data_IF_388998207694
#
_entry.id   IF_388998207694
#
_cell.length_a   1.000
_cell.length_b   1.000
_cell.length_c   1.000
_cell.angle_alpha   90.00
_cell.angle_beta   90.00
_cell.angle_gamma   90.00
#
_symmetry.space_group_name_H-M   'P 1'
#
loop_
_entity.id
_entity.type
_entity.pdbx_description
1 polymer ?
#
# COMPACT_ATOMS: atom_id res chain seq x y z
N UNK A 1 42.47 -61.38 -12.46
CA UNK A 1 41.47 -62.29 -12.59
C UNK A 1 40.95 -62.54 -11.03
N UNK A 2 39.19 -62.22 -11.03
CA UNK A 2 38.99 -62.70 -10.15
C UNK A 2 36.95 -62.06 -9.95
N UNK A 3 36.44 -62.15 -10.60
CA UNK A 3 34.94 -61.95 -10.90
C UNK A 3 34.42 -61.94 -9.29
N UNK A 4 33.94 -60.98 -8.82
CA UNK A 4 33.31 -61.36 -7.48
C UNK A 4 31.35 -61.02 -7.91
N UNK A 5 30.77 -62.12 -7.20
CA UNK A 5 29.44 -62.40 -7.68
C UNK A 5 28.44 -61.14 -7.33
N UNK A 6 27.91 -60.75 -8.05
CA UNK A 6 26.41 -60.56 -7.97
C UNK A 6 25.39 -61.18 -6.59
N UNK A 7 25.46 -60.19 -5.92
CA UNK A 7 24.49 -61.08 -4.86
C UNK A 7 23.83 -59.60 -4.49
N UNK A 8 22.45 -59.59 -5.30
CA UNK A 8 21.51 -58.33 -4.75
C UNK A 8 20.94 -58.64 -3.90
N UNK A 9 21.00 -58.01 -2.24
CA UNK A 9 20.24 -58.35 -1.62
C UNK A 9 19.26 -56.98 -1.77
N UNK A 10 18.19 -57.33 -2.16
CA UNK A 10 17.22 -57.04 -2.14
C UNK A 10 16.27 -56.79 -1.09
N UNK A 11 16.76 -55.87 -0.17
CA UNK A 11 15.91 -54.79 1.24
C UNK A 11 14.42 -55.29 0.35
N UNK A 12 13.47 -55.74 0.98
CA UNK A 12 12.04 -54.79 0.62
C UNK A 12 11.92 -53.68 1.24
N UNK A 13 11.21 -52.45 0.21
CA UNK A 13 11.06 -51.17 0.81
C UNK A 13 9.82 -51.88 1.86
N UNK A 14 9.19 -51.03 2.54
CA UNK A 14 8.17 -51.47 3.55
C UNK A 14 6.73 -50.86 2.51
N UNK A 15 5.79 -51.91 2.53
CA UNK A 15 4.68 -51.63 1.35
C UNK A 15 4.04 -50.37 2.06
N UNK A 16 3.45 -49.79 1.54
CA UNK A 16 3.40 -48.05 0.93
C UNK A 16 2.24 -48.05 2.00
N UNK A 17 1.72 -48.92 2.68
CA UNK A 17 -0.03 -49.15 3.19
C UNK A 17 0.61 -48.57 5.06
N UNK A 18 1.96 -48.11 5.15
CA UNK A 18 1.75 -47.65 6.89
C UNK A 18 2.30 -46.54 7.11
N UNK A 19 2.19 -46.11 5.94
CA UNK A 19 1.81 -44.49 5.94
C UNK A 19 0.53 -43.97 6.19
N UNK A 20 0.77 -44.07 7.75
CA UNK A 20 -0.58 -43.31 8.15
C UNK A 20 -0.72 -41.91 8.20
N UNK A 21 -1.85 -41.88 7.26
CA UNK A 21 -2.45 -40.60 6.75
C UNK A 21 -1.90 -39.41 7.76
N UNK A 22 -1.43 -38.11 6.80
CA UNK A 22 -0.86 -37.12 8.19
C UNK A 22 -1.64 -36.38 8.29
N UNK A 23 -2.57 -36.49 7.74
CA UNK A 23 -3.77 -35.64 7.75
C UNK A 23 -5.23 -36.09 8.63
N UNK A 24 -4.98 -37.28 9.54
CA UNK A 24 -6.29 -37.44 10.31
C UNK A 24 -5.85 -36.70 11.46
N UNK A 25 -7.53 -36.20 11.71
CA UNK A 25 -7.16 -34.86 12.71
C UNK A 25 -7.55 -33.21 12.38
N UNK A 26 -6.66 -33.29 10.97
CA UNK A 26 -6.47 -31.80 10.50
C UNK A 26 -7.92 -32.02 10.06
N UNK A 27 -8.70 -30.57 10.63
CA UNK A 27 -9.36 -30.05 10.65
C UNK A 27 -9.52 -30.04 9.07
N UNK A 28 -10.79 -29.86 8.20
CA UNK A 28 -11.31 -30.21 6.73
C UNK A 28 -10.84 -28.19 6.67
N UNK A 29 -9.92 -27.62 5.61
CA UNK A 29 -10.08 -25.94 5.52
C UNK A 29 -11.66 -25.93 4.94
N UNK A 30 -12.49 -25.21 5.85
CA UNK A 30 -13.58 -23.98 5.41
C UNK A 30 -13.34 -23.12 4.53
N UNK A 31 -13.99 -22.99 3.33
CA UNK A 31 -13.87 -21.97 2.20
C UNK A 31 -14.93 -21.47 2.77
N UNK A 32 -15.49 -20.71 3.11
CA UNK A 32 -16.71 -19.77 3.41
C UNK A 32 -16.52 -18.46 3.25
N UNK A 33 -15.25 -18.31 4.05
CA UNK A 33 -14.56 -16.37 3.52
C UNK A 33 -14.37 -16.74 2.10
N UNK A 34 -13.97 -17.70 0.87
CA UNK A 34 -13.45 -17.75 -0.28
C UNK A 34 -14.81 -17.22 -1.17
N UNK A 35 -15.93 -17.08 -1.03
CA UNK A 35 -17.14 -16.13 -1.43
C UNK A 35 -17.11 -14.74 -1.26
N UNK A 36 -15.97 -14.06 -0.29
CA UNK A 36 -16.62 -12.86 0.37
C UNK A 36 -15.69 -12.03 -0.40
N UNK A 37 -14.89 -11.79 -1.14
CA UNK A 37 -14.41 -10.94 -2.49
C UNK A 37 -15.25 -10.83 -3.73
N UNK A 38 -15.18 -9.50 -4.47
CA UNK A 38 -15.91 -9.84 -5.64
C UNK A 38 -15.11 -10.16 -6.94
N UNK A 39 -13.63 -10.13 -6.80
CA UNK A 39 -12.76 -10.50 -7.26
C UNK A 39 -11.26 -11.52 -7.06
N UNK A 40 -11.23 -12.54 -7.61
CA UNK A 40 -10.12 -12.96 -7.08
C UNK A 40 -9.01 -13.29 -8.06
N UNK A 41 -7.67 -13.45 -8.24
CA UNK A 41 -6.88 -13.90 -8.97
C UNK A 41 -6.17 -12.99 -10.09
N UNK A 42 -6.28 -11.32 -9.62
CA UNK A 42 -5.90 -10.50 -9.60
C UNK A 42 -4.64 -10.47 -9.74
N UNK A 43 -3.77 -9.77 -10.73
CA UNK A 43 -2.67 -10.32 -10.65
C UNK A 43 -1.62 -8.61 -12.02
N UNK A 44 -1.24 -7.58 -11.06
CA UNK A 44 -0.76 -6.62 -11.37
C UNK A 44 0.85 -7.28 -11.99
N UNK A 45 1.09 -6.50 -13.27
CA UNK A 45 2.28 -6.65 -13.66
C UNK A 45 3.06 -5.44 -13.86
N UNK A 46 4.26 -5.97 -12.34
CA UNK A 46 5.43 -3.78 -13.24
C UNK A 46 5.71 -3.47 -14.33
N UNK A 47 5.99 -2.68 -14.52
CA UNK A 47 6.07 -1.61 -15.93
C UNK A 47 7.63 -1.36 -15.82
N UNK A 48 8.23 -0.60 -16.54
CA UNK A 48 9.50 -0.16 -17.07
C UNK A 48 10.10 -0.02 -15.79
N UNK A 49 9.24 1.30 -15.16
CA UNK A 49 9.65 1.75 -14.03
C UNK A 49 9.42 0.60 -12.82
N UNK A 50 9.29 -0.59 -12.92
CA UNK A 50 8.29 -1.20 -11.52
C UNK A 50 6.87 -0.99 -11.16
N UNK A 51 6.73 -1.33 -10.10
CA UNK A 51 5.30 -1.18 -9.68
C UNK A 51 5.09 -0.07 -9.41
N UNK A 52 4.45 1.06 -9.90
CA UNK A 52 3.53 2.09 -9.45
C UNK A 52 2.32 2.15 -9.05
N UNK A 53 1.81 2.87 -8.09
CA UNK A 53 0.45 3.15 -7.42
C UNK A 53 -0.49 2.67 -8.30
N UNK A 54 -0.33 3.30 -9.77
CA UNK A 54 -1.36 3.01 -10.70
C UNK A 54 -1.65 2.22 -11.30
N UNK A 55 -0.81 1.45 -10.96
CA UNK A 55 -0.55 -0.40 -11.92
C UNK A 55 -1.03 -1.05 -11.07
N UNK A 56 -1.80 -0.38 -9.58
CA UNK A 56 -2.77 -1.52 -8.66
C UNK A 56 -3.87 -1.25 -8.78
N UNK A 57 -4.30 -0.01 -10.12
CA UNK A 57 -5.84 -0.20 -10.25
C UNK A 57 -6.01 -0.96 -11.41
N UNK A 58 -6.21 -2.88 -11.15
CA UNK A 58 -6.56 -3.51 -12.11
C UNK A 58 -8.15 -3.75 -11.56
N UNK A 59 -9.08 -4.03 -12.92
CA UNK A 59 -10.55 -4.67 -12.53
C UNK A 59 -11.15 -4.22 -11.37
N UNK A 60 -12.15 -4.26 -10.57
CA UNK A 60 -12.94 -3.56 -9.53
C UNK A 60 -12.10 -2.60 -9.12
N UNK A 61 -10.72 -3.25 -8.29
CA UNK A 61 -9.90 -2.32 -7.76
C UNK A 61 -9.79 -1.12 -8.03
N UNK A 62 -9.71 -0.65 -9.58
CA UNK A 62 -9.17 0.33 -10.08
C UNK A 62 -10.28 1.11 -10.61
N UNK A 63 -11.72 0.80 -10.31
CA UNK A 63 -13.05 1.35 -10.60
C UNK A 63 -13.68 2.28 -9.34
N UNK A 64 -13.31 3.49 -9.82
CA UNK A 64 -14.13 4.72 -9.03
C UNK A 64 -15.13 5.38 -8.97
N UNK A 65 -16.73 4.61 -8.19
CA UNK A 65 -18.13 4.81 -8.63
C UNK A 65 -18.40 6.64 -8.23
N UNK A 66 -18.96 6.67 -9.18
CA UNK A 66 -19.41 8.18 -9.13
C UNK A 66 -20.15 8.47 -7.67
N UNK A 67 -20.78 7.56 -7.19
CA UNK A 67 -21.75 7.75 -5.78
C UNK A 67 -21.22 6.99 -4.62
N UNK A 68 -20.80 7.01 -3.83
CA UNK A 68 -20.65 5.51 -2.82
C UNK A 68 -21.83 5.71 -1.59
N UNK A 69 -22.35 4.60 -1.76
CA UNK A 69 -23.79 4.39 -1.50
C UNK A 69 -23.53 3.84 -0.07
N UNK A 70 -22.28 3.14 0.25
CA UNK A 70 -21.83 2.82 1.54
C UNK A 70 -20.98 3.19 2.57
N UNK A 71 -21.69 3.74 3.72
CA UNK A 71 -21.41 4.40 5.26
C UNK A 71 -20.31 3.74 5.76
N UNK A 72 -19.57 2.45 5.50
CA UNK A 72 -19.18 1.66 5.84
C UNK A 72 -17.85 2.13 5.20
N UNK A 73 -16.25 1.13 6.45
CA UNK A 73 -15.26 1.12 5.82
C UNK A 73 -15.12 0.38 5.23
N UNK A 74 -15.62 -0.08 4.25
CA UNK A 74 -15.56 -1.34 3.43
C UNK A 74 -14.46 -1.40 2.47
N UNK A 75 -13.48 -1.38 2.49
CA UNK A 75 -12.32 -1.66 1.28
C UNK A 75 -13.24 -2.42 -0.30
N UNK A 76 -12.30 -1.58 -0.83
CA UNK A 76 -12.56 -1.88 -2.59
C UNK A 76 -12.49 -3.33 -2.80
N UNK A 77 -13.53 -3.53 -3.36
CA UNK A 77 -13.58 -5.16 -3.83
C UNK A 77 -14.29 -6.24 -2.52
N UNK A 78 -14.38 -5.52 -1.66
CA UNK A 78 -15.17 -6.56 -0.54
C UNK A 78 -16.54 -6.53 -0.92
N UNK A 79 -17.19 -7.44 -0.05
CA UNK A 79 -19.04 -7.72 -0.04
C UNK A 79 -19.40 -6.51 1.07
N UNK A 80 -20.26 -6.07 1.23
CA UNK A 80 -21.15 -5.11 2.18
C UNK A 80 -21.54 -6.42 2.99
N UNK A 81 -21.29 -6.32 4.52
CA UNK A 81 -21.35 -6.93 5.41
C UNK A 81 -23.22 -6.03 6.33
N UNK A 82 -23.75 -7.16 6.49
CA UNK A 82 -25.04 -6.40 6.99
C UNK A 82 -25.06 -6.52 8.72
N UNK A 83 -25.86 -5.22 9.30
CA UNK A 83 -25.37 -4.89 10.26
C UNK A 83 -24.39 -3.97 10.94
N UNK A 84 -23.67 -3.39 9.88
CA UNK A 84 -22.16 -2.67 10.45
C UNK A 84 -23.16 -1.34 10.70
N UNK A 85 -22.86 -0.08 11.45
CA UNK A 85 -23.57 1.24 11.78
C UNK A 85 -22.83 2.02 10.33
N UNK A 86 -23.40 2.79 10.05
CA UNK A 86 -22.99 3.61 9.17
C UNK A 86 -21.74 4.88 10.10
N UNK A 87 -20.54 5.21 9.43
CA UNK A 87 -19.70 5.86 9.55
C UNK A 87 -19.97 7.57 9.38
N UNK A 88 -20.16 8.30 10.05
CA UNK A 88 -20.22 9.80 9.81
C UNK A 88 -19.65 10.44 8.72
N UNK A 89 -19.21 9.60 7.00
CA UNK A 89 -18.58 10.04 6.21
C UNK A 89 -19.60 11.21 5.62
N UNK A 90 -19.11 12.74 5.09
CA UNK A 90 -19.80 13.48 4.35
C UNK A 90 -19.68 13.45 2.95
N UNK A 91 -18.01 13.62 2.53
CA UNK A 91 -17.61 12.99 1.01
C UNK A 91 -17.99 11.68 0.45
N UNK A 92 -19.30 11.83 -0.14
CA UNK A 92 -19.60 10.36 -1.28
C UNK A 92 -19.45 10.38 -2.87
N UNK A 93 -19.46 11.76 -2.99
CA UNK A 93 -19.63 12.09 -5.02
C UNK A 93 -18.05 12.24 -4.73
N UNK A 94 -17.78 11.39 -5.92
CA UNK A 94 -16.12 10.91 -6.73
C UNK A 94 -15.37 12.79 -6.94
N UNK A 95 -16.38 13.69 -7.91
CA UNK A 95 -16.00 14.81 -7.87
C UNK A 95 -15.61 15.84 -6.92
N UNK A 96 -15.65 15.18 -5.10
CA UNK A 96 -15.71 15.98 -4.24
C UNK A 96 -14.00 15.69 -3.67
N UNK A 97 -13.60 14.80 -4.22
CA UNK A 97 -12.67 14.12 -3.79
C UNK A 97 -11.19 13.39 -4.85
N UNK A 98 -11.70 12.87 -5.62
CA UNK A 98 -11.21 12.37 -6.39
C UNK A 98 -10.40 12.69 -7.49
N UNK A 99 -8.89 12.70 -7.95
CA UNK A 99 -8.57 13.23 -9.01
C UNK A 99 -7.58 12.17 -9.59
N UNK A 100 -8.07 12.09 -11.10
CA UNK A 100 -7.48 10.51 -12.49
C UNK A 100 -5.98 10.69 -12.00
N UNK A 101 -5.18 12.44 -11.48
CA UNK A 101 -4.26 12.19 -11.68
C UNK A 101 -3.07 11.93 -9.98
N UNK A 102 -3.86 11.47 -8.98
CA UNK A 102 -3.73 11.39 -7.52
C UNK A 102 -2.42 10.54 -7.31
N UNK A 103 -2.72 9.24 -8.09
CA UNK A 103 -1.35 8.41 -8.36
C UNK A 103 0.22 9.31 -8.95
N UNK A 104 -0.15 10.01 -9.74
CA UNK A 104 0.74 10.21 -10.46
C UNK A 104 1.43 11.11 -9.38
N UNK A 105 0.99 12.27 -8.92
CA UNK A 105 1.55 13.13 -8.18
C UNK A 105 2.20 12.35 -7.00
N UNK A 106 1.58 11.46 -7.02
CA UNK A 106 1.82 10.87 -5.27
C UNK A 106 3.55 10.05 -5.56
N UNK A 107 3.32 9.23 -6.53
CA UNK A 107 5.14 8.72 -7.36
C UNK A 107 5.90 9.76 -7.67
N UNK A 108 6.19 10.79 -8.51
CA UNK A 108 6.41 12.37 -8.44
C UNK A 108 7.04 12.76 -7.07
N UNK A 109 5.92 12.90 -5.85
CA UNK A 109 6.11 13.60 -5.29
C UNK A 109 7.36 12.60 -3.94
N UNK A 110 6.92 11.16 -3.90
CA UNK A 110 8.08 10.29 -3.64
C UNK A 110 9.38 10.11 -4.07
N UNK A 111 9.59 10.33 -5.67
CA UNK A 111 10.75 10.33 -6.37
C UNK A 111 11.30 11.60 -6.04
N UNK A 112 10.63 13.15 -6.08
CA UNK A 112 11.62 14.25 -5.55
C UNK A 112 11.90 14.64 -4.18
N UNK A 113 11.52 13.84 -3.22
CA UNK A 113 11.48 13.95 -1.59
C UNK A 113 12.62 14.23 -1.23
N UNK A 114 12.72 14.96 -0.64
CA UNK A 114 14.68 15.17 0.33
C UNK A 114 14.00 15.29 1.50
N UNK A 115 14.98 15.21 2.44
CA UNK A 115 14.97 15.21 3.65
C UNK A 115 15.91 16.13 4.32
N UNK A 116 15.33 17.45 4.59
CA UNK A 116 15.91 18.92 5.25
C UNK A 116 17.32 18.86 6.20
N UNK A 117 16.83 17.39 7.33
CA UNK A 117 17.87 17.24 8.20
C UNK A 117 19.05 16.38 7.64
N UNK A 118 19.04 15.98 6.78
CA UNK A 118 20.39 15.17 6.20
C UNK A 118 20.91 15.48 4.73
N UNK A 119 20.49 15.95 3.96
CA UNK A 119 20.33 16.48 2.68
C UNK A 119 21.04 17.62 2.58
N UNK A 120 20.79 18.49 4.21
CA UNK A 120 21.50 19.56 3.26
C UNK A 120 22.44 19.99 4.65
N UNK A 121 23.43 20.73 4.01
CA UNK A 121 25.09 20.64 5.02
C UNK A 121 24.71 22.07 5.95
N UNK A 122 24.55 21.35 7.00
CA UNK A 122 23.92 22.94 7.60
C UNK A 122 25.10 23.58 8.65
N UNK A 123 25.96 22.60 8.76
CA UNK A 123 27.24 22.52 9.59
C UNK A 123 28.50 23.50 8.65
N UNK A 124 28.21 23.34 6.96
CA UNK A 124 29.31 24.38 6.06
C UNK A 124 28.17 26.15 6.07
N UNK A 125 27.61 26.09 7.29
CA UNK A 125 27.42 27.81 7.10
C UNK A 125 27.99 28.83 7.73
N UNK A 126 28.60 29.74 6.88
CA UNK A 126 29.07 31.05 7.60
C UNK A 126 28.32 32.03 7.70
N UNK A 127 28.84 32.81 8.33
CA UNK A 127 28.07 34.30 8.95
C UNK A 127 28.31 35.50 7.97
N UNK A 128 27.21 35.46 7.54
CA UNK A 128 26.89 36.75 6.34
C UNK A 128 26.85 37.86 7.40
N UNK A 129 26.94 38.81 6.34
CA UNK A 129 26.57 40.50 6.70
C UNK A 129 25.50 40.81 7.56
N UNK A 130 25.60 41.50 8.53
CA UNK A 130 24.30 42.05 9.31
C UNK A 130 23.11 42.49 8.72
N UNK A 131 23.57 42.94 7.55
CA UNK A 131 22.24 43.49 6.85
C UNK A 131 21.84 42.56 5.78
N UNK A 132 22.55 41.41 5.20
CA UNK A 132 22.08 40.32 4.67
C UNK A 132 21.63 39.48 5.12
N UNK A 133 21.69 39.01 6.31
CA UNK A 133 21.59 38.38 7.16
C UNK A 133 19.64 38.98 7.57
N UNK A 134 19.85 39.92 8.33
CA UNK A 134 18.54 40.36 8.47
C UNK A 134 17.66 40.33 7.59
N UNK A 135 17.65 40.68 5.96
CA UNK A 135 17.20 40.65 4.89
C UNK A 135 16.35 38.86 5.08
N UNK A 136 17.63 38.17 4.93
CA UNK A 136 17.33 36.33 4.72
C UNK A 136 16.33 36.17 5.71
N UNK A 137 16.58 36.70 7.20
CA UNK A 137 16.04 36.02 8.39
C UNK A 137 14.45 36.75 7.90
N UNK A 138 14.34 37.73 7.31
CA UNK A 138 12.90 38.13 6.87
C UNK A 138 12.17 37.29 5.83
N UNK A 139 12.93 37.34 4.57
CA UNK A 139 12.31 36.36 3.91
C UNK A 139 11.82 34.62 4.45
N UNK A 140 12.99 34.41 5.38
CA UNK A 140 12.47 32.90 5.80
C UNK A 140 10.93 32.72 6.51
N UNK A 141 11.10 34.29 7.59
CA UNK A 141 9.81 34.08 8.25
C UNK A 141 8.52 34.53 7.48
N UNK A 142 8.78 34.85 6.14
CA UNK A 142 7.44 35.33 5.58
C UNK A 142 7.14 33.48 4.89
N UNK A 143 8.33 32.57 4.35
CA UNK A 143 8.15 31.83 3.91
C UNK A 143 7.46 30.66 4.45
N UNK A 144 8.05 31.06 6.41
CA UNK A 144 7.40 29.78 7.25
C UNK A 144 6.62 30.09 7.04
N UNK A 145 5.59 31.34 7.24
CA UNK A 145 4.46 32.02 7.26
C UNK A 145 3.65 31.21 6.42
N UNK A 146 3.85 31.26 5.38
CA UNK A 146 2.89 30.50 3.85
C UNK A 146 2.96 29.13 4.24
N UNK A 147 4.20 28.55 4.68
CA UNK A 147 3.94 27.02 4.78
C UNK A 147 3.17 26.51 5.65
N UNK A 148 2.89 27.43 7.26
CA UNK A 148 2.46 26.84 7.68
C UNK A 148 0.56 27.20 7.55
N UNK A 149 0.68 28.10 6.58
CA UNK A 149 -1.08 28.13 6.37
C UNK A 149 -1.55 27.48 5.14
N UNK A 150 -0.20 26.80 4.00
CA UNK A 150 -0.61 25.68 3.74
C UNK A 150 -0.96 24.41 4.28
N UNK A 151 -0.04 24.25 5.83
CA UNK A 151 -0.19 22.69 6.40
C UNK A 151 -1.93 22.69 7.07
N UNK A 152 -2.33 24.18 7.20
CA UNK A 152 -3.55 24.19 8.12
C UNK A 152 -4.67 23.71 6.84
N UNK A 153 -4.54 24.29 5.63
CA UNK A 153 -5.51 23.87 4.26
C UNK A 153 -5.42 22.20 4.41
N UNK A 154 -3.95 21.67 4.19
CA UNK A 154 -4.19 19.69 4.40
C UNK A 154 -4.58 19.73 5.44
N UNK A 155 -4.21 19.99 6.25
CA UNK A 155 -4.86 19.45 7.82
C UNK A 155 -6.73 19.30 7.61
N UNK A 156 -7.10 20.50 7.01
CA UNK A 156 -8.67 20.98 6.87
C UNK A 156 -8.95 19.55 6.47
N UNK A 157 -9.08 19.21 5.18
CA UNK A 157 -9.17 18.27 4.32
C UNK A 157 -9.15 17.13 5.06
N UNK A 158 -8.14 16.83 5.84
CA UNK A 158 -7.98 15.55 6.27
C UNK A 158 -8.87 14.91 7.17
N UNK A 159 -9.45 16.41 7.77
CA UNK A 159 -10.79 16.06 8.87
C UNK A 159 -11.74 15.95 8.02
N UNK A 160 -12.06 15.90 7.13
CA UNK A 160 -13.16 15.92 5.37
C UNK A 160 -13.00 14.06 5.22
N UNK A 161 -11.91 13.79 5.36
CA UNK A 161 -11.52 12.64 4.10
C UNK A 161 -11.86 11.40 5.72
N UNK A 162 -11.25 11.92 6.63
CA UNK A 162 -11.24 10.59 7.54
C UNK A 162 -12.14 10.30 8.41
#
# INVERSE_FOLDING_TARGET
>A
MAKKDSGTMNVPLPDSDDVENPTIGVPEPKYEWMGLTNEWGTRVKPDEYGLRLGALNVGIYGEVPEFWDDQTRRPRGALPRPGVPPLPYNLRAKHQLWADSSADLYEEGIQRRWVPATDVPWDSLEALPEEIERAVCQVATELMQYSNTEIEIVTYWQDQMS
#
